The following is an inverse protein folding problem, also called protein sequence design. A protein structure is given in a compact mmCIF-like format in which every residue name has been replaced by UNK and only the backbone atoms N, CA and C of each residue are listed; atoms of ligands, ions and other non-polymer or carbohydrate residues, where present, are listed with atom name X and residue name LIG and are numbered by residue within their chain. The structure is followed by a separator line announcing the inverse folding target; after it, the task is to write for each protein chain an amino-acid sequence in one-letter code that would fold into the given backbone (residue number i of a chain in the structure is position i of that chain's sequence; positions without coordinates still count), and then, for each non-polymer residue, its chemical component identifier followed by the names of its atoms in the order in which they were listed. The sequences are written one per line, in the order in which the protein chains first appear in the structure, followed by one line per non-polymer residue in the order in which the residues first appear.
data_IF_856046290486
#
_entry.id   IF_856046290486
#
_cell.length_a   1.000
_cell.length_b   1.000
_cell.length_c   1.000
_cell.angle_alpha   90.00
_cell.angle_beta   90.00
_cell.angle_gamma   90.00
#
_symmetry.space_group_name_H-M   'P 1'
#
loop_
_entity.id
_entity.type
_entity.pdbx_description
1 polymer ?
#
# COMPACT_ATOMS: atom_id res chain seq x y z
N UNK A 1 -26.89 -22.19 15.35
CA UNK A 1 -26.16 -20.99 15.65
C UNK A 1 -26.37 -20.00 14.84
N UNK A 2 -26.82 -20.31 13.50
CA UNK A 2 -27.51 -19.17 12.36
C UNK A 2 -28.19 -17.69 13.08
N UNK A 3 -29.19 -17.97 14.49
CA UNK A 3 -29.87 -17.39 14.75
C UNK A 3 -29.66 -16.64 15.91
N UNK A 4 -28.56 -17.06 16.49
CA UNK A 4 -27.73 -16.61 17.49
C UNK A 4 -27.28 -14.99 17.17
N UNK A 5 -26.55 -15.89 15.80
CA UNK A 5 -25.29 -14.56 15.24
C UNK A 5 -26.23 -13.34 14.63
N UNK A 6 -27.39 -14.10 14.35
CA UNK A 6 -27.90 -13.33 12.85
C UNK A 6 -29.50 -12.14 14.18
N UNK A 7 -29.21 -12.85 15.46
CA UNK A 7 -29.39 -11.83 16.09
C UNK A 7 -28.49 -10.72 17.33
N UNK A 8 -27.18 -11.15 17.26
CA UNK A 8 -26.10 -10.11 17.58
C UNK A 8 -25.64 -9.15 16.33
N UNK A 9 -25.79 -9.70 15.68
CA UNK A 9 -25.87 -8.68 14.77
C UNK A 9 -27.30 -7.25 14.36
N UNK A 10 -28.27 -7.99 14.62
CA UNK A 10 -29.02 -7.19 15.00
C UNK A 10 -29.37 -6.22 16.07
N UNK A 11 -28.55 -6.73 16.96
CA UNK A 11 -28.28 -6.04 18.23
C UNK A 11 -27.67 -4.66 18.26
N UNK A 12 -26.28 -5.05 17.61
CA UNK A 12 -25.65 -4.05 16.97
C UNK A 12 -26.53 -2.80 16.35
N UNK A 13 -27.77 -2.64 15.63
CA UNK A 13 -28.49 -1.62 15.06
C UNK A 13 -29.70 -1.45 16.02
N UNK A 14 -29.63 -1.90 17.34
CA UNK A 14 -31.06 -1.59 18.07
C UNK A 14 -30.68 -0.77 18.69
N UNK A 15 -31.28 0.51 18.73
CA UNK A 15 -31.21 1.38 19.73
C UNK A 15 -31.90 1.29 20.93
N UNK A 16 -31.06 0.80 21.97
CA UNK A 16 -31.80 0.86 23.38
C UNK A 16 -31.30 1.65 24.42
N UNK A 17 -32.36 2.79 24.29
CA UNK A 17 -32.46 3.56 25.36
C UNK A 17 -32.10 3.50 27.03
N UNK A 18 -30.53 3.27 27.32
CA UNK A 18 -30.00 3.06 28.41
C UNK A 18 -29.23 4.33 28.91
N UNK A 19 -28.82 4.65 30.11
CA UNK A 19 -28.36 5.70 30.09
C UNK A 19 -26.55 5.81 30.30
N UNK A 20 -25.82 6.67 29.27
CA UNK A 20 -24.31 7.22 29.07
C UNK A 20 -23.14 6.22 29.16
N UNK A 21 -23.30 5.30 28.95
CA UNK A 21 -21.75 4.38 27.76
C UNK A 21 -21.95 5.08 27.16
N UNK A 22 -20.40 4.97 26.43
CA UNK A 22 -20.22 5.83 25.02
C UNK A 22 -20.55 5.22 23.75
N UNK A 23 -21.97 4.95 23.45
CA UNK A 23 -22.89 4.63 22.12
C UNK A 23 -21.49 4.70 20.84
N UNK A 24 -20.60 3.73 21.03
CA UNK A 24 -20.21 3.94 19.64
C UNK A 24 -20.68 3.90 17.99
N UNK A 25 -21.04 5.12 17.65
CA UNK A 25 -21.68 5.41 16.93
C UNK A 25 -21.53 4.23 15.36
N UNK A 26 -22.46 3.34 15.00
CA UNK A 26 -22.03 2.91 13.75
C UNK A 26 -21.63 3.03 12.74
N UNK A 27 -21.87 4.76 12.60
CA UNK A 27 -21.52 5.04 11.06
C UNK A 27 -19.55 5.19 11.26
N UNK A 28 -19.31 5.35 12.50
CA UNK A 28 -17.62 5.74 13.13
C UNK A 28 -17.38 4.38 12.73
N UNK A 29 -17.75 3.57 13.30
CA UNK A 29 -17.05 1.95 13.46
C UNK A 29 -17.09 1.86 11.72
N UNK A 30 -17.70 1.91 10.85
CA UNK A 30 -18.03 1.91 9.81
C UNK A 30 -16.91 2.46 9.00
N UNK A 31 -16.77 3.63 9.38
CA UNK A 31 -15.62 5.00 8.49
C UNK A 31 -14.18 4.08 9.13
N UNK A 32 -14.12 3.85 10.35
CA UNK A 32 -13.01 3.43 10.70
C UNK A 32 -12.74 2.12 10.03
N UNK A 33 -13.49 1.19 10.06
CA UNK A 33 -13.23 0.00 9.17
C UNK A 33 -12.85 0.18 8.09
N UNK A 34 -13.65 1.00 6.98
CA UNK A 34 -13.60 1.48 5.13
C UNK A 34 -12.40 1.59 5.54
N UNK A 35 -11.29 2.91 6.02
CA UNK A 35 -10.68 3.38 6.34
C UNK A 35 -9.06 2.80 6.57
N UNK A 36 -9.57 1.38 7.49
CA UNK A 36 -8.08 0.60 7.60
C UNK A 36 -8.14 -0.34 5.99
N UNK A 37 -9.42 -1.21 5.94
CA UNK A 37 -9.24 -1.74 4.28
C UNK A 37 -8.71 -0.67 3.38
N UNK A 38 -8.68 0.61 3.09
CA UNK A 38 -9.16 1.24 2.30
C UNK A 38 -7.04 1.34 2.38
N UNK A 39 -6.63 1.87 3.61
CA UNK A 39 -5.36 2.31 3.84
C UNK A 39 -4.10 0.74 3.03
N UNK A 40 -4.80 -0.45 3.88
CA UNK A 40 -3.85 -1.73 3.69
C UNK A 40 -4.03 -1.86 2.25
N UNK A 41 -5.54 -1.84 1.24
CA UNK A 41 -5.70 -1.88 -0.18
C UNK A 41 -4.25 -0.87 -0.99
N UNK A 42 -4.11 0.25 -0.50
CA UNK A 42 -3.22 1.23 -0.92
C UNK A 42 -1.87 0.37 -0.81
N UNK A 43 -1.26 0.22 0.58
CA UNK A 43 0.06 -0.19 1.16
C UNK A 43 0.11 -1.52 0.08
N UNK A 44 -0.75 -2.54 -0.13
CA UNK A 44 -0.58 -3.83 -0.70
C UNK A 44 0.05 -3.17 -1.97
N UNK A 45 -0.96 -2.69 -2.69
CA UNK A 45 -1.30 -2.41 -4.45
C UNK A 45 0.30 -2.12 -4.31
N UNK A 46 0.84 -0.60 -3.64
CA UNK A 46 1.75 -0.09 -4.10
C UNK A 46 3.06 -0.80 -3.82
N UNK A 47 3.22 -1.76 -2.50
CA UNK A 47 4.34 -3.04 -2.36
C UNK A 47 4.84 -3.70 -3.47
N UNK A 48 3.34 -4.53 -4.01
CA UNK A 48 2.81 -5.14 -4.88
C UNK A 48 3.37 -4.24 -6.58
N UNK A 49 3.28 -3.03 -6.66
CA UNK A 49 3.61 -2.52 -7.66
C UNK A 49 5.03 -2.33 -7.89
N UNK A 50 5.79 -2.08 -6.71
CA UNK A 50 7.09 -1.92 -6.23
C UNK A 50 8.14 -3.03 -6.92
N UNK A 51 7.50 -4.62 -5.89
CA UNK A 51 8.54 -5.70 -5.43
C UNK A 51 7.78 -6.76 -6.60
N UNK A 52 6.90 -6.73 -7.25
CA UNK A 52 6.06 -8.13 -7.99
C UNK A 52 5.84 -7.26 -9.51
N UNK A 53 5.27 -6.32 -9.87
CA UNK A 53 5.24 -5.86 -11.26
C UNK A 53 5.93 -6.04 -12.04
N UNK A 54 5.68 -7.01 -13.26
CA UNK A 54 6.65 -6.75 -14.31
C UNK A 54 8.47 -7.42 -13.67
N UNK A 55 7.93 -8.28 -12.51
CA UNK A 55 9.32 -8.52 -11.86
C UNK A 55 10.05 -7.83 -10.86
N UNK A 56 9.25 -6.44 -10.01
CA UNK A 56 9.25 -5.82 -8.98
C UNK A 56 10.63 -4.66 -10.00
N UNK A 57 11.26 -4.14 -9.02
CA UNK A 57 12.10 -3.26 -9.07
C UNK A 57 13.72 -3.80 -9.10
N UNK A 58 13.69 -4.47 -7.91
CA UNK A 58 14.95 -5.29 -7.80
C UNK A 58 15.60 -5.97 -8.52
N UNK A 59 15.15 -6.95 -9.42
CA UNK A 59 15.39 -7.31 -10.58
C UNK A 59 15.84 -6.69 -11.93
N UNK A 60 15.49 -5.55 -11.89
CA UNK A 60 16.40 -4.27 -13.02
C UNK A 60 17.65 -3.55 -12.40
N UNK A 61 17.85 -3.84 -11.55
CA UNK A 61 19.22 -3.11 -10.76
C UNK A 61 20.69 -3.71 -11.49
N UNK A 62 20.65 -5.05 -10.88
CA UNK A 62 21.60 -5.78 -11.86
C UNK A 62 21.84 -5.44 -12.85
N UNK A 63 20.96 -5.41 -13.95
CA UNK A 63 21.10 -5.04 -15.42
C UNK A 63 21.39 -3.58 -15.61
N UNK A 64 20.89 -2.80 -14.97
CA UNK A 64 21.64 -1.75 -14.91
C UNK A 64 22.84 -1.24 -14.52
N UNK A 65 23.28 -2.00 -13.30
CA UNK A 65 24.08 -1.20 -13.02
C UNK A 65 25.59 -2.02 -14.22
N UNK A 66 24.81 -3.18 -14.47
CA UNK A 66 26.12 -3.77 -15.94
C UNK A 66 25.97 -2.86 -17.27
N UNK A 67 24.75 -2.22 -17.65
CA UNK A 67 24.55 -1.29 -18.85
C UNK A 67 25.79 -0.12 -18.46
N UNK A 68 25.41 0.63 -16.90
CA UNK A 68 25.99 1.98 -16.62
C UNK A 68 27.63 1.94 -16.35
N UNK A 69 28.22 0.63 -15.72
CA UNK A 69 29.77 0.44 -15.05
C UNK A 69 30.10 -0.60 -15.86
N UNK A 70 29.55 -0.81 -17.09
CA UNK A 70 30.67 -2.30 -18.24
C UNK A 70 30.19 -1.68 -19.44
N UNK A 71 31.16 -2.32 -20.38
CA UNK A 71 30.56 -2.40 -21.59
C UNK A 71 29.50 -3.18 -22.16
N UNK A 72 28.25 -3.89 -21.34
CA UNK A 72 26.95 -4.32 -21.22
C UNK A 72 26.29 -3.73 -22.26
N UNK A 73 25.47 -3.79 -23.21
CA UNK A 73 24.37 -2.77 -23.88
C UNK A 73 22.89 -3.40 -23.39
N UNK A 74 22.15 -2.24 -24.02
CA UNK A 74 20.43 -2.23 -23.48
C UNK A 74 19.77 -3.49 -24.17
N UNK A 75 21.04 -3.89 -25.81
CA UNK A 75 19.97 -5.56 -25.86
C UNK A 75 20.34 -6.35 -25.14
N UNK A 76 21.93 -6.43 -24.62
CA UNK A 76 21.55 -7.88 -23.79
C UNK A 76 20.81 -7.48 -22.21
N UNK A 77 20.06 -6.22 -22.19
CA UNK A 77 19.03 -6.24 -20.93
C UNK A 77 18.33 -6.58 -21.62
N UNK A 78 17.91 -7.37 -22.64
CA UNK A 78 16.39 -7.41 -23.51
C UNK A 78 15.91 -6.33 -24.39
N UNK A 79 16.18 -5.07 -24.14
CA UNK A 79 15.69 -3.74 -24.65
C UNK A 79 16.08 -4.01 -26.23
N UNK A 80 15.01 -4.26 -27.12
CA UNK A 80 14.90 -4.26 -28.33
C UNK A 80 14.17 -2.83 -28.95
N UNK A 81 13.42 -2.62 -28.31
CA UNK A 81 12.97 -1.06 -28.89
C UNK A 81 12.39 -0.44 -28.22
N UNK A 82 11.25 0.18 -28.59
CA UNK A 82 10.59 1.49 -27.33
C UNK A 82 9.43 0.65 -27.05
N UNK A 83 8.98 -0.33 -27.22
CA UNK A 83 7.84 -1.21 -26.38
C UNK A 83 8.47 -2.34 -26.06
N UNK A 84 9.63 -2.75 -26.59
CA UNK A 84 10.11 -4.48 -25.64
C UNK A 84 11.32 -3.90 -25.16
N UNK A 85 10.73 -3.30 -23.26
CA UNK A 85 11.96 -3.27 -23.02
C UNK A 85 12.79 -4.45 -22.00
N UNK A 86 11.94 -5.22 -22.18
CA UNK A 86 12.99 -6.63 -21.84
C UNK A 86 13.05 -6.80 -20.20
N UNK A 87 13.59 -6.70 -19.42
CA UNK A 87 13.61 -6.90 -18.11
C UNK A 87 13.29 -5.66 -17.24
N UNK A 88 13.10 -4.12 -17.77
CA UNK A 88 13.30 -3.37 -17.70
C UNK A 88 11.59 -2.75 -18.22
N UNK A 89 10.82 -3.74 -18.19
CA UNK A 89 8.76 -3.65 -18.21
C UNK A 89 8.69 -3.36 -16.75
N UNK A 90 7.92 -2.61 -17.38
CA UNK A 90 6.98 -1.72 -15.74
C UNK A 90 8.01 -1.00 -15.26
N UNK A 91 9.19 -0.75 -15.51
CA UNK A 91 9.89 0.50 -14.56
C UNK A 91 9.14 1.72 -14.19
N UNK A 92 8.49 2.15 -15.14
CA UNK A 92 7.92 3.86 -14.25
C UNK A 92 6.88 3.14 -13.07
N UNK A 93 6.53 1.60 -13.40
CA UNK A 93 5.20 1.66 -12.46
C UNK A 93 6.06 1.14 -11.12
N UNK A 94 7.13 0.22 -11.36
CA UNK A 94 7.72 0.03 -10.25
C UNK A 94 8.61 1.49 -9.42
N UNK A 95 9.16 2.45 -10.30
CA UNK A 95 9.58 4.10 -9.78
C UNK A 95 8.54 4.30 -9.35
N UNK A 96 7.13 4.83 -9.40
CA UNK A 96 6.15 5.25 -8.75
C UNK A 96 5.43 4.78 -7.41
N UNK A 97 5.63 3.13 -7.46
CA UNK A 97 5.37 2.22 -6.30
C UNK A 97 6.61 2.57 -5.13
N UNK A 98 7.65 2.61 -5.47
CA UNK A 98 8.81 3.74 -4.66
C UNK A 98 8.45 4.81 -4.25
N UNK A 99 8.34 5.99 -4.95
CA UNK A 99 8.29 7.13 -4.93
C UNK A 99 6.93 6.94 -3.52
N UNK A 100 5.74 6.33 -3.97
CA UNK A 100 4.78 6.48 -3.15
C UNK A 100 4.66 5.76 -1.87
N UNK A 101 5.75 4.60 -1.42
CA UNK A 101 6.05 3.82 -0.62
C UNK A 101 7.28 4.42 0.13
N UNK A 102 7.74 5.60 -0.36
CA UNK A 102 9.08 6.70 0.24
C UNK A 102 8.04 7.33 1.08
N UNK A 103 6.98 8.11 0.28
CA UNK A 103 5.93 9.12 1.08
C UNK A 103 5.27 8.53 2.00
N UNK A 104 4.61 7.47 2.04
CA UNK A 104 4.43 6.61 3.28
C UNK A 104 4.76 6.55 4.26
N UNK A 105 6.68 5.93 3.82
CA UNK A 105 6.95 5.58 5.31
C UNK A 105 7.58 6.91 5.69
N UNK A 106 7.60 7.86 5.12
CA UNK A 106 7.87 9.35 5.35
C UNK A 106 7.41 10.17 6.09
N UNK A 107 5.89 9.98 5.74
CA UNK A 107 4.95 10.60 6.48
C UNK A 107 4.27 10.00 7.77
N UNK A 108 4.41 8.29 7.66
CA UNK A 108 4.26 8.02 8.89
C UNK A 108 5.48 7.96 10.06
N UNK A 109 6.57 8.05 9.26
CA UNK A 109 7.64 8.34 9.93
C UNK A 109 7.85 9.85 10.53
N UNK A 110 7.34 10.89 9.87
CA UNK A 110 7.41 12.31 10.59
C UNK A 110 5.97 11.97 11.93
N UNK A 111 5.24 11.32 11.89
CA UNK A 111 4.48 11.58 12.59
C UNK A 111 4.16 10.75 14.19
N UNK A 112 5.53 9.47 13.74
CA UNK A 112 6.08 8.67 14.85
C UNK A 112 6.91 9.12 15.85
N UNK A 113 7.70 10.06 15.05
CA UNK A 113 8.81 10.62 15.54
C UNK A 113 8.97 11.93 15.27
N UNK A 114 7.94 12.73 15.85
CA UNK A 114 7.71 14.18 15.84
C UNK A 114 7.86 14.09 17.35
N UNK A 115 8.69 15.11 17.61
CA UNK A 115 9.15 15.79 19.18
C UNK A 115 7.83 16.21 19.84
N UNK A 116 7.27 15.60 21.16
CA UNK A 116 5.99 16.08 21.87
C UNK A 116 6.42 17.90 21.37
N UNK A 117 4.89 18.24 21.24
CA UNK A 117 4.75 19.76 21.28
C UNK A 117 4.57 20.60 22.24
N UNK A 118 5.85 21.01 22.24
CA UNK A 118 5.74 21.81 23.66
C UNK A 118 4.76 22.78 23.88
N UNK A 119 3.28 22.30 24.52
CA UNK A 119 2.42 23.39 24.81
C UNK A 119 2.45 24.80 25.17
#
# INVERSE_FOLDING_TARGET
MIGRVWRGFWNLWADDVRPAAPVYDPVHVGLVLVGCLTVFAVLFWTLWALLVCEGGLFVKIGPLLKVVFTAATWADAGVRGPRELGVFEGWIVNLAGLAMTLFLALGVGSVLLAPPRKK
#
